data_IF_744222245451
#
_entry.id   IF_744222245451
#
_cell.length_a   1.000
_cell.length_b   1.000
_cell.length_c   1.000
_cell.angle_alpha   90.00
_cell.angle_beta   90.00
_cell.angle_gamma   90.00
#
_symmetry.space_group_name_H-M   'P 1'
#
loop_
_entity.id
_entity.type
_entity.pdbx_description
1 polymer ?
#
# COMPACT_ATOMS: atom_id res chain seq x y z
N UNK A 1 -22.16 10.37 23.34
CA UNK A 1 -23.23 9.44 22.56
C UNK A 1 -22.31 9.09 21.37
N UNK A 2 -21.76 7.98 21.23
CA UNK A 2 -21.94 6.69 21.80
C UNK A 2 -20.73 5.83 21.81
N UNK A 3 -20.67 4.63 22.81
CA UNK A 3 -19.29 3.61 22.64
C UNK A 3 -19.38 2.83 22.01
N UNK A 4 -18.39 3.23 20.86
CA UNK A 4 -18.07 2.05 20.15
C UNK A 4 -17.02 1.00 21.30
N UNK A 5 -18.12 0.45 21.25
CA UNK A 5 -17.31 -1.60 21.80
C UNK A 5 -17.06 -1.89 20.67
N UNK A 6 -15.04 -1.79 20.97
CA UNK A 6 -14.22 -2.61 20.34
C UNK A 6 -15.14 -3.67 20.44
N UNK A 7 -15.31 -4.16 18.88
CA UNK A 7 -15.55 -5.59 18.99
C UNK A 7 -14.18 -6.18 18.78
N UNK A 8 -13.58 -6.71 19.81
CA UNK A 8 -12.34 -7.22 19.68
C UNK A 8 -12.92 -8.57 19.36
N UNK A 9 -11.80 -8.57 17.94
CA UNK A 9 -11.63 -9.81 17.12
C UNK A 9 -10.93 -11.03 17.97
N UNK A 10 -11.56 -11.82 18.74
CA UNK A 10 -10.50 -12.97 19.48
C UNK A 10 -9.87 -13.91 18.27
N UNK A 11 -8.49 -14.07 19.05
CA UNK A 11 -7.75 -15.27 18.22
C UNK A 11 -6.98 -14.02 17.42
N UNK A 12 -6.23 -13.04 17.53
CA UNK A 12 -4.68 -12.33 16.62
C UNK A 12 -3.58 -12.67 16.99
N UNK A 13 -2.80 -13.67 16.74
CA UNK A 13 -1.55 -14.08 16.77
C UNK A 13 -0.57 -13.38 16.83
N UNK A 14 0.14 -13.07 17.96
CA UNK A 14 1.13 -11.80 17.83
C UNK A 14 2.30 -12.77 18.25
N UNK A 15 3.21 -12.08 17.35
CA UNK A 15 4.70 -13.21 17.55
C UNK A 15 5.55 -11.81 17.03
N UNK A 16 6.55 -11.58 17.79
CA UNK A 16 7.73 -10.94 17.95
C UNK A 16 8.82 -10.40 16.55
N UNK A 17 8.84 -9.73 15.37
CA UNK A 17 9.42 -9.44 14.44
C UNK A 17 8.14 -9.98 13.25
N UNK A 18 6.97 -10.11 13.55
CA UNK A 18 5.30 -10.57 12.43
C UNK A 18 5.07 -9.45 12.37
N UNK A 19 4.12 -9.90 11.64
CA UNK A 19 2.99 -8.97 11.64
C UNK A 19 1.96 -9.69 12.26
N UNK A 20 0.55 -9.27 12.97
CA UNK A 20 -0.23 -9.61 13.56
C UNK A 20 -1.13 -10.63 12.65
N UNK A 21 -1.11 -12.01 12.75
CA UNK A 21 -2.02 -12.81 12.47
C UNK A 21 -3.54 -12.70 12.68
N UNK A 22 -4.67 -12.70 11.74
CA UNK A 22 -6.13 -12.52 11.98
C UNK A 22 -6.74 -13.73 11.01
N UNK A 23 -6.96 -14.79 11.65
CA UNK A 23 -8.02 -16.29 11.10
C UNK A 23 -8.84 -15.55 11.03
N UNK A 24 -9.28 -15.87 9.66
CA UNK A 24 -11.18 -15.70 8.80
C UNK A 24 -11.68 -16.99 9.15
N UNK A 25 -12.68 -16.81 9.70
CA UNK A 25 -12.67 -18.48 8.70
C UNK A 25 -14.57 -17.95 8.09
N UNK A 26 -14.98 -18.19 6.86
CA UNK A 26 -15.75 -17.40 5.90
C UNK A 26 -16.44 -18.62 5.58
N UNK A 27 -17.77 -18.80 5.83
CA UNK A 27 -18.48 -20.11 5.18
C UNK A 27 -19.25 -19.47 3.70
N UNK A 28 -18.58 -18.25 3.00
CA UNK A 28 -18.80 -17.51 1.70
C UNK A 28 -18.90 -16.25 0.85
N UNK A 29 -18.73 -15.52 2.02
CA UNK A 29 -19.07 -14.10 1.73
C UNK A 29 -18.07 -13.45 2.72
N UNK A 30 -16.28 -12.97 1.33
CA UNK A 30 -15.27 -12.55 2.63
C UNK A 30 -15.61 -10.55 2.11
N UNK A 31 -16.58 -10.45 1.17
CA UNK A 31 -17.06 -9.23 1.13
C UNK A 31 -17.53 -8.59 2.28
N UNK A 32 -18.76 -9.58 2.57
CA UNK A 32 -19.69 -9.08 3.42
C UNK A 32 -18.56 -9.33 5.22
N UNK A 33 -18.12 -10.15 5.34
CA UNK A 33 -17.51 -10.60 6.58
C UNK A 33 -16.26 -9.47 6.86
N UNK A 34 -15.82 -9.14 5.42
CA UNK A 34 -14.77 -7.52 5.51
C UNK A 34 -15.46 -6.15 6.00
N UNK A 35 -16.96 -6.41 5.55
CA UNK A 35 -17.76 -5.03 6.06
C UNK A 35 -18.08 -5.46 7.42
N UNK A 36 -18.26 -6.33 7.72
CA UNK A 36 -18.91 -7.07 8.92
C UNK A 36 -17.91 -6.60 10.28
N UNK A 37 -16.84 -6.66 9.75
CA UNK A 37 -15.43 -6.74 10.69
C UNK A 37 -14.32 -5.46 10.19
N UNK A 38 -14.82 -4.54 9.68
CA UNK A 38 -14.42 -2.91 9.24
C UNK A 38 -13.26 -2.37 10.65
N UNK A 39 -14.42 -1.71 10.74
CA UNK A 39 -13.99 -1.24 11.89
C UNK A 39 -12.78 -1.84 12.91
N UNK A 40 -13.02 -2.91 13.49
CA UNK A 40 -11.99 -4.17 14.18
C UNK A 40 -10.80 -4.09 13.18
N UNK A 41 -10.92 -4.40 11.78
CA UNK A 41 -9.32 -4.61 11.16
C UNK A 41 -8.77 -3.28 11.47
N UNK A 42 -9.38 -2.50 11.26
CA UNK A 42 -8.69 -0.69 11.07
C UNK A 42 -8.02 -0.56 12.47
N UNK A 43 -9.07 -1.19 13.85
CA UNK A 43 -7.99 -0.54 14.67
C UNK A 43 -7.12 -1.48 15.41
N UNK A 44 -6.87 -2.78 14.84
CA UNK A 44 -5.88 -3.52 14.81
C UNK A 44 -4.55 -2.72 13.80
N UNK A 45 -4.94 -2.51 12.70
CA UNK A 45 -3.87 -1.80 12.26
C UNK A 45 -3.38 -0.43 12.39
N UNK A 46 -4.43 0.17 13.10
CA UNK A 46 -4.00 1.43 13.54
C UNK A 46 -2.90 0.88 15.09
N UNK A 47 -3.32 -0.04 15.98
CA UNK A 47 -2.29 -0.39 16.86
C UNK A 47 -1.19 -0.90 16.55
N UNK A 48 -1.37 -1.49 15.75
CA UNK A 48 -0.16 -2.78 15.05
C UNK A 48 0.45 -2.13 14.06
N UNK A 49 0.54 -1.30 13.25
CA UNK A 49 0.77 -0.89 12.04
C UNK A 49 0.66 -1.79 10.78
N UNK A 50 -0.15 -2.97 10.90
CA UNK A 50 0.29 -3.62 9.75
C UNK A 50 -0.64 -5.03 10.48
N UNK A 51 -1.93 -5.64 9.81
CA UNK A 51 -2.20 -6.90 10.09
C UNK A 51 -2.62 -7.79 8.77
N UNK A 52 -2.28 -8.91 9.36
CA UNK A 52 -2.48 -10.37 8.05
C UNK A 52 -3.45 -11.02 8.01
N UNK A 53 -4.44 -10.69 7.36
CA UNK A 53 -5.98 -11.72 6.99
C UNK A 53 -5.66 -12.79 6.91
N UNK A 54 -5.97 -14.42 7.29
CA UNK A 54 -5.56 -15.35 6.39
C UNK A 54 -7.13 -16.29 6.86
N UNK A 55 -7.68 -16.69 5.61
CA UNK A 55 -8.63 -17.32 5.40
C UNK A 55 -9.69 -16.69 4.77
N UNK A 56 -9.56 -15.73 4.22
CA UNK A 56 -10.68 -15.41 3.36
C UNK A 56 -10.78 -16.00 2.20
N UNK A 57 -10.15 -16.66 1.82
CA UNK A 57 -10.44 -17.79 0.22
C UNK A 57 -10.44 -16.74 -0.90
N UNK A 58 -9.80 -15.62 -0.79
CA UNK A 58 -10.10 -15.24 -2.26
C UNK A 58 -9.16 -15.63 -3.38
N UNK A 59 -10.07 -15.74 -4.66
CA UNK A 59 -8.99 -16.60 -5.65
C UNK A 59 -8.78 -15.89 -6.96
N UNK A 60 -9.58 -14.56 -6.72
CA UNK A 60 -9.46 -13.62 -8.48
C UNK A 60 -9.45 -12.05 -8.16
N UNK A 61 -9.53 -11.34 -8.56
CA UNK A 61 -9.39 -9.92 -8.16
C UNK A 61 -10.34 -9.66 -8.46
N UNK A 62 -11.26 -9.99 -8.78
CA UNK A 62 -13.31 -9.51 -8.76
C UNK A 62 -13.65 -9.49 -6.96
N UNK A 63 -13.03 -10.81 -6.47
CA UNK A 63 -13.37 -11.37 -5.26
C UNK A 63 -12.38 -10.17 -4.28
N UNK A 64 -11.11 -9.85 -4.70
CA UNK A 64 -10.08 -8.70 -4.23
C UNK A 64 -10.76 -7.51 -4.01
N UNK A 65 -11.17 -7.21 -5.08
CA UNK A 65 -11.93 -5.81 -4.98
C UNK A 65 -13.17 -5.21 -4.41
N UNK A 66 -13.85 -6.07 -4.41
CA UNK A 66 -15.41 -6.74 -3.42
C UNK A 66 -14.99 -6.50 -1.97
N UNK A 67 -13.92 -7.47 -1.52
CA UNK A 67 -13.49 -7.10 -0.34
C UNK A 67 -12.58 -5.74 -0.23
N UNK A 68 -12.01 -5.29 -1.01
CA UNK A 68 -11.37 -3.83 -0.48
C UNK A 68 -12.05 -2.84 -0.63
N UNK A 69 -13.19 -2.46 -0.87
CA UNK A 69 -14.17 -1.69 -1.61
C UNK A 69 -14.99 -1.22 0.01
N UNK A 70 -14.77 -2.79 0.14
CA UNK A 70 -15.71 -2.78 1.87
C UNK A 70 -14.40 -2.24 3.16
N UNK A 71 -13.13 -2.17 2.91
CA UNK A 71 -12.14 -1.67 4.16
C UNK A 71 -11.85 -0.32 3.75
N UNK A 72 -12.11 0.35 2.62
CA UNK A 72 -11.99 1.89 2.37
C UNK A 72 -12.32 2.71 0.82
N UNK A 73 -11.99 3.45 0.80
CA UNK A 73 -11.90 4.05 -0.18
C UNK A 73 -10.82 3.91 -1.31
N UNK A 74 -10.81 3.45 -3.24
CA UNK A 74 -9.87 3.07 -3.55
C UNK A 74 -9.45 4.16 -4.17
N UNK A 75 -8.02 4.39 -4.57
CA UNK A 75 -7.15 5.22 -5.13
C UNK A 75 -6.32 4.73 -6.37
N UNK A 76 -6.52 5.95 -7.70
CA UNK A 76 -6.37 5.84 -8.76
C UNK A 76 -5.06 6.16 -8.59
N UNK A 77 -4.08 5.43 -9.27
CA UNK A 77 -2.37 5.19 -8.99
C UNK A 77 -2.09 6.84 -10.08
N UNK A 78 -1.35 7.24 -10.13
CA UNK A 78 -1.19 8.25 -10.42
C UNK A 78 0.63 8.55 -10.26
N UNK A 79 1.38 9.07 -11.33
CA UNK A 79 2.90 9.03 -11.38
C UNK A 79 3.32 8.08 -11.11
N UNK A 80 2.97 7.16 -11.84
CA UNK A 80 3.27 5.45 -11.73
C UNK A 80 5.18 5.60 -11.60
N UNK A 81 5.19 4.78 -11.10
CA UNK A 81 7.29 4.44 -10.65
C UNK A 81 7.29 3.09 -11.49
N UNK A 82 6.98 2.08 -11.57
CA UNK A 82 7.12 0.99 -11.98
C UNK A 82 5.79 0.48 -12.22
N UNK A 83 5.72 -0.04 -13.93
CA UNK A 83 4.23 -0.78 -14.34
C UNK A 83 3.69 -1.98 -13.74
N UNK A 84 2.07 -1.72 -13.28
CA UNK A 84 1.28 -2.14 -13.05
C UNK A 84 0.21 -2.68 -14.10
N UNK A 85 -0.34 -3.82 -13.84
CA UNK A 85 -1.67 -4.52 -14.40
C UNK A 85 -2.76 -3.60 -13.54
N UNK A 86 -3.68 -2.77 -14.41
CA UNK A 86 -4.63 -2.67 -14.06
C UNK A 86 -6.12 -3.92 -14.00
N UNK A 87 -6.34 -4.01 -12.86
CA UNK A 87 -7.43 -4.97 -12.94
C UNK A 87 -8.83 -3.99 -13.02
N UNK A 88 -8.99 -3.03 -12.31
CA UNK A 88 -10.30 -2.12 -12.10
C UNK A 88 -9.78 -0.66 -11.64
N UNK A 89 -10.50 0.15 -11.40
CA UNK A 89 -10.36 1.41 -10.72
C UNK A 89 -9.98 1.39 -9.02
N UNK A 90 -9.22 1.88 -9.13
CA UNK A 90 -8.47 1.77 -7.74
C UNK A 90 -7.68 0.06 -7.07
N UNK A 91 -7.68 -0.68 -8.42
CA UNK A 91 -7.04 -2.03 -8.29
C UNK A 91 -5.98 -2.62 -9.66
N UNK A 92 -4.45 -2.60 -8.89
CA UNK A 92 -3.78 -3.00 -9.75
C UNK A 92 -2.57 -4.20 -9.51
N UNK A 93 -1.99 -4.96 -10.17
CA UNK A 93 -1.24 -5.85 -9.59
C UNK A 93 0.13 -5.29 -9.22
N UNK A 94 0.93 -5.83 -8.20
CA UNK A 94 2.06 -5.51 -7.48
C UNK A 94 3.00 -4.90 -8.83
N UNK A 95 3.82 -3.88 -8.74
CA UNK A 95 4.84 -3.46 -9.38
C UNK A 95 5.64 -4.38 -10.08
N UNK A 96 5.43 -4.72 -11.57
CA UNK A 96 6.68 -5.26 -12.20
C UNK A 96 8.34 -5.41 -11.90
N UNK A 97 9.11 -5.67 -10.83
CA UNK A 97 10.42 -5.83 -10.49
C UNK A 97 10.95 -7.00 -10.81
N UNK A 98 12.18 -7.09 -11.21
CA UNK A 98 13.04 -8.12 -11.35
C UNK A 98 13.28 -9.09 -10.33
N UNK A 99 12.94 -10.44 -10.40
CA UNK A 99 12.74 -10.84 -9.46
C UNK A 99 14.03 -11.45 -8.41
N UNK A 100 15.49 -10.91 -8.87
CA UNK A 100 16.57 -11.20 -8.46
C UNK A 100 17.08 -9.85 -7.48
N UNK A 101 15.97 -9.11 -7.62
CA UNK A 101 16.64 -7.13 -7.36
C UNK A 101 15.31 -7.21 -5.89
N UNK A 102 16.23 -6.33 -4.72
CA UNK A 102 15.19 -6.36 -3.48
C UNK A 102 14.66 -4.70 -4.10
N UNK A 103 13.52 -4.85 -3.70
CA UNK A 103 13.42 -3.64 -3.62
C UNK A 103 13.07 -2.53 -2.17
N UNK A 104 13.81 -1.18 -2.27
CA UNK A 104 13.84 -0.55 -1.03
C UNK A 104 12.75 -0.63 -0.12
N UNK A 105 12.42 -0.19 0.84
CA UNK A 105 11.70 0.50 1.77
C UNK A 105 11.45 1.33 1.46
N UNK A 106 9.73 1.77 1.21
CA UNK A 106 9.15 3.03 0.76
C UNK A 106 7.75 3.62 1.59
N UNK A 107 7.24 4.23 2.11
CA UNK A 107 6.01 4.33 1.55
C UNK A 107 5.34 4.52 0.60
N UNK A 108 4.37 3.90 -0.04
CA UNK A 108 3.46 4.01 -1.24
C UNK A 108 3.22 5.70 -1.51
N UNK A 109 3.25 5.69 -2.90
CA UNK A 109 3.19 7.36 -3.37
C UNK A 109 3.98 8.66 -2.44
N UNK A 110 4.81 8.05 -1.96
CA UNK A 110 5.31 9.18 -1.06
C UNK A 110 6.01 10.58 -1.60
N UNK A 111 5.81 10.56 -2.94
CA UNK A 111 6.50 11.86 -3.60
C UNK A 111 5.06 12.54 -4.36
N UNK A 112 3.45 11.92 -4.09
CA UNK A 112 2.55 12.80 -4.43
C UNK A 112 2.54 13.60 -3.26
N UNK A 113 1.79 14.67 -3.63
CA UNK A 113 0.62 15.47 -2.97
C UNK A 113 -0.19 14.42 -2.38
N UNK A 114 -1.05 13.68 -2.80
CA UNK A 114 -2.27 13.03 -2.07
C UNK A 114 -1.92 11.27 -2.49
N UNK A 115 -1.43 10.93 -0.93
CA UNK A 115 -0.97 9.72 -1.25
C UNK A 115 -1.70 8.71 -0.30
N UNK A 116 -1.98 7.33 0.05
CA UNK A 116 -2.96 6.26 0.80
C UNK A 116 -2.85 6.50 2.22
N UNK A 117 -3.69 6.60 2.52
CA UNK A 117 -4.02 6.13 4.06
C UNK A 117 -3.87 4.70 4.86
N UNK A 118 -3.86 3.80 3.62
CA UNK A 118 -3.89 2.50 4.05
C UNK A 118 -3.79 1.96 2.73
N UNK A 119 -2.99 0.74 2.89
CA UNK A 119 -2.19 0.13 1.73
C UNK A 119 -3.40 -1.33 2.06
N UNK A 120 -3.63 -1.75 1.10
CA UNK A 120 -4.35 -3.26 1.05
C UNK A 120 -3.56 -4.18 0.20
N UNK A 121 -3.34 -5.24 0.25
CA UNK A 121 -3.20 -6.59 -0.52
C UNK A 121 -3.19 -7.98 -0.34
N UNK A 122 -3.60 -8.45 -1.34
CA UNK A 122 -3.78 -9.92 -1.40
C UNK A 122 -3.30 -10.68 -2.64
N UNK A 123 -2.72 -12.24 -1.66
CA UNK A 123 -2.02 -13.20 -2.49
C UNK A 123 -3.14 -13.93 -3.12
N UNK A 124 -2.67 -13.86 -4.51
CA UNK A 124 -3.78 -14.74 -5.17
C UNK A 124 -2.66 -15.96 -5.77
N UNK A 125 -1.48 -15.87 -6.34
CA UNK A 125 -0.84 -16.64 -6.34
C UNK A 125 0.33 -16.52 -5.30
N UNK A 126 0.70 -17.81 -4.12
CA UNK A 126 1.55 -17.52 -3.64
C UNK A 126 3.11 -17.75 -4.38
N UNK A 127 4.03 -17.23 -3.83
CA UNK A 127 5.54 -17.89 -4.76
C UNK A 127 6.09 -18.95 -4.04
N UNK A 128 6.76 -19.37 -4.57
CA UNK A 128 7.56 -21.18 -4.38
C UNK A 128 8.89 -20.80 -3.42
N UNK A 129 9.06 -19.65 -3.20
CA UNK A 129 10.32 -18.95 -2.46
C UNK A 129 10.71 -17.54 -2.80
N UNK A 130 10.93 -17.30 -1.80
CA UNK A 130 10.94 -15.88 -1.33
C UNK A 130 9.47 -14.90 -1.56
N UNK A 131 9.86 -13.65 -2.04
CA UNK A 131 7.99 -12.60 -3.03
C UNK A 131 7.79 -12.40 -1.16
N UNK A 132 8.11 -12.39 -0.50
CA UNK A 132 7.48 -11.56 0.73
C UNK A 132 7.40 -10.03 0.70
N UNK A 133 6.13 -9.82 0.74
CA UNK A 133 6.10 -8.10 1.05
C UNK A 133 6.77 -7.56 2.38
N UNK A 134 7.84 -7.31 2.86
CA UNK A 134 8.06 -6.93 3.89
C UNK A 134 7.84 -5.40 4.26
N UNK A 135 7.78 -5.18 5.67
CA UNK A 135 6.95 -3.94 6.17
C UNK A 135 8.13 -3.90 7.11
N UNK A 136 7.92 -2.05 7.33
CA UNK A 136 9.01 -1.59 8.77
C UNK A 136 8.32 -0.80 9.37
N UNK A 137 8.21 -0.99 10.43
CA UNK A 137 7.60 0.51 11.74
C UNK A 137 8.01 1.86 11.20
N UNK A 138 7.70 2.83 10.33
CA UNK A 138 8.47 4.31 10.08
C UNK A 138 8.56 4.89 11.45
N UNK A 139 7.96 4.85 12.56
CA UNK A 139 8.42 5.58 13.30
C UNK A 139 9.79 4.98 14.41
N UNK A 140 9.66 3.66 14.45
CA UNK A 140 10.72 3.32 14.90
C UNK A 140 11.90 3.38 14.03
N UNK A 141 12.04 3.29 12.85
CA UNK A 141 13.17 3.79 11.97
C UNK A 141 13.41 5.27 11.96
N UNK A 142 12.75 5.86 11.82
CA UNK A 142 13.16 7.53 12.01
C UNK A 142 13.82 7.84 13.32
N UNK A 143 13.61 7.13 14.55
CA UNK A 143 14.20 7.35 15.75
C UNK A 143 15.26 6.61 16.18
N UNK A 144 15.70 5.78 15.13
CA UNK A 144 17.20 4.89 14.82
C UNK A 144 18.14 5.73 13.96
N UNK A 145 17.68 6.95 13.76
CA UNK A 145 18.41 7.82 12.96
C UNK A 145 18.91 8.42 13.60
N UNK A 146 20.20 9.02 12.90
CA UNK A 146 21.07 10.54 13.82
C UNK A 146 20.30 11.42 13.77
N UNK A 147 19.79 12.49 14.89
CA UNK A 147 19.41 13.24 15.10
C UNK A 147 19.88 14.76 14.06
N UNK A 148 21.17 14.67 13.84
CA UNK A 148 21.66 15.68 13.00
C UNK A 148 20.97 15.58 11.52
N UNK A 149 20.52 14.31 11.39
CA UNK A 149 19.98 14.10 9.83
C UNK A 149 18.82 14.24 9.92
N UNK A 150 17.50 14.29 11.06
CA UNK A 150 16.62 14.28 10.50
C UNK A 150 16.37 15.77 10.90
N UNK A 151 16.93 16.39 11.92
CA UNK A 151 16.66 17.92 11.66
C UNK A 151 17.06 18.71 10.49
N UNK A 152 18.11 18.04 9.67
CA UNK A 152 18.42 18.60 8.41
C UNK A 152 17.20 18.96 7.61
N UNK A 153 16.87 17.37 7.61
CA UNK A 153 15.36 17.05 6.42
C UNK A 153 14.34 17.80 7.18
N UNK A 154 14.18 17.94 8.31
CA UNK A 154 13.11 18.53 8.70
C UNK A 154 13.20 20.22 8.53
N UNK A 155 14.16 20.79 8.75
CA UNK A 155 14.61 21.99 8.48
C UNK A 155 14.68 22.24 6.70
N UNK A 156 15.17 21.44 6.10
CA UNK A 156 15.91 21.80 4.51
C UNK A 156 14.70 21.03 3.21
N UNK A 157 13.44 20.33 3.89
CA UNK A 157 13.16 19.38 3.12
C UNK A 157 14.07 18.42 2.63
N UNK A 158 13.71 17.65 1.64
CA UNK A 158 14.35 17.12 0.44
C UNK A 158 13.92 17.83 -1.41
N UNK A 159 14.32 17.07 -2.33
CA UNK A 159 14.52 16.97 -3.75
C UNK A 159 14.63 15.58 -4.14
N UNK A 160 13.57 15.56 -4.91
CA UNK A 160 13.38 14.14 -5.53
C UNK A 160 13.40 14.72 -7.58
N UNK A 161 14.61 14.21 -8.04
CA UNK A 161 15.05 14.32 -9.51
C UNK A 161 14.03 13.12 -9.96
N UNK A 162 13.42 12.84 -10.64
CA UNK A 162 12.87 11.48 -11.29
C UNK A 162 12.83 11.94 -12.82
N UNK A 163 14.29 10.90 -13.40
CA UNK A 163 14.67 10.90 -14.46
C UNK A 163 13.78 9.40 -15.28
N UNK A 164 12.85 9.89 -16.42
CA UNK A 164 12.68 8.99 -17.22
C UNK A 164 13.06 8.36 -18.73
N UNK A 165 13.56 6.45 -18.58
CA UNK A 165 14.30 6.36 -19.70
C UNK A 165 13.57 4.86 -19.80
N UNK A 166 13.87 4.61 -21.24
CA UNK A 166 13.37 3.51 -21.69
C UNK A 166 13.73 2.10 -20.54
N UNK A 167 14.49 2.30 -19.84
CA UNK A 167 15.60 0.69 -19.64
C UNK A 167 14.69 0.88 -17.97
N UNK A 168 14.04 1.37 -17.58
CA UNK A 168 14.02 1.02 -15.50
C UNK A 168 12.81 2.30 -15.71
N UNK A 169 11.82 1.10 -14.83
CA UNK A 169 10.82 2.40 -14.14
C UNK A 169 9.94 2.39 -15.49
N UNK A 170 8.78 3.44 -14.84
CA UNK A 170 7.68 3.67 -16.19
C UNK A 170 8.49 4.89 -16.94
N UNK A 171 7.72 4.89 -18.16
CA UNK A 171 7.87 5.66 -19.29
C UNK A 171 7.27 7.48 -18.60
N UNK A 172 7.47 8.26 -19.93
CA UNK A 172 6.54 9.27 -19.07
C UNK A 172 5.16 9.36 -19.39
N UNK A 173 4.64 8.64 -20.38
CA UNK A 173 3.74 8.54 -20.78
C UNK A 173 2.43 7.81 -19.75
N UNK A 174 3.53 6.38 -19.41
CA UNK A 174 3.12 5.69 -18.42
C UNK A 174 2.88 6.83 -16.80
N UNK A 175 3.48 7.36 -16.36
CA UNK A 175 3.61 8.24 -15.57
C UNK A 175 2.51 9.20 -15.26
N UNK A 176 2.32 10.06 -16.31
CA UNK A 176 1.31 10.98 -16.22
C UNK A 176 0.21 10.63 -17.13
N UNK A 177 0.26 9.52 -17.49
CA UNK A 177 -0.79 9.60 -18.52
C UNK A 177 -0.69 9.99 -20.14
N UNK A 178 0.26 10.87 -20.40
CA UNK A 178 0.58 11.36 -21.50
C UNK A 178 1.83 11.47 -22.41
N UNK A 179 2.21 11.81 -23.02
CA UNK A 179 3.89 11.97 -23.69
C UNK A 179 3.74 13.65 -24.14
N UNK A 180 2.09 14.12 -23.91
CA UNK A 180 2.46 15.40 -24.54
C UNK A 180 3.09 16.52 -23.33
N UNK A 181 4.13 17.40 -23.88
CA UNK A 181 4.85 17.80 -22.86
C UNK A 181 4.22 19.49 -22.11
N UNK A 182 3.01 19.73 -22.49
CA UNK A 182 1.87 20.47 -22.40
C UNK A 182 1.26 20.24 -21.40
N UNK A 183 0.26 18.68 -21.47
CA UNK A 183 -0.20 18.15 -20.43
C UNK A 183 0.69 17.70 -19.26
N UNK A 184 1.84 16.92 -19.97
CA UNK A 184 2.61 16.70 -18.26
C UNK A 184 3.03 17.99 -17.76
N UNK A 185 3.87 19.15 -17.98
CA UNK A 185 3.96 20.56 -17.52
C UNK A 185 2.66 21.29 -16.80
N UNK A 186 1.74 21.05 -17.35
CA UNK A 186 0.37 21.28 -16.55
C UNK A 186 -0.18 20.72 -15.34
N UNK A 187 0.01 19.22 -15.40
CA UNK A 187 -0.05 18.53 -14.24
C UNK A 187 0.80 18.51 -13.07
N UNK A 188 2.42 18.52 -13.89
CA UNK A 188 2.84 18.87 -12.14
C UNK A 188 2.90 20.31 -11.74
N UNK A 189 2.50 21.25 -12.73
CA UNK A 189 2.26 22.54 -11.78
C UNK A 189 0.97 22.56 -10.89
N UNK A 190 0.01 21.87 -11.27
CA UNK A 190 -1.30 21.65 -10.63
C UNK A 190 -1.12 20.70 -9.60
N UNK A 191 0.33 20.12 -9.19
CA UNK A 191 0.05 19.12 -8.12
C UNK A 191 1.82 19.34 -7.63
N UNK A 192 2.13 20.77 -7.76
CA UNK A 192 3.36 21.08 -6.94
C UNK A 192 4.84 20.39 -7.55
N UNK A 193 4.57 19.87 -8.51
CA UNK A 193 6.02 19.35 -9.11
C UNK A 193 6.95 20.04 -9.73
#
# INVERSE_FOLDING_TARGET
>A
MTHSLAISLPNVDLQPGKPPVLPARTTGDAARWAAEHRDALRALVAAHGSLLVRGLGLRDAAQTEAVFRRLGSLLSERETFAPRRRYSEGVYSSSKWPPNQHMCMHHELSYAVEFPSLMLFACLVAPTGGGATQVADSPTVLKSLPGELVERFERLGWLLIRNYNEDIGASIAEAFGSDDRCAVERYCRANAI
#
